data_IF_537771103684
#
_entry.id   IF_537771103684
#
_cell.length_a   1.000
_cell.length_b   1.000
_cell.length_c   1.000
_cell.angle_alpha   90.00
_cell.angle_beta   90.00
_cell.angle_gamma   90.00
#
_symmetry.space_group_name_H-M   'P 1'
#
loop_
_entity.id
_entity.type
_entity.pdbx_description
1 polymer ?
#
# COMPACT_ATOMS: atom_id res chain seq x y z
N UNK A 1 -8.50 -5.68 3.04
CA UNK A 1 -9.59 -6.41 2.68
C UNK A 1 -10.13 -8.00 2.51
N UNK A 2 -9.27 -8.56 3.55
CA UNK A 2 -9.62 -10.09 4.14
C UNK A 2 -10.77 -9.15 4.71
N UNK A 3 -11.22 -8.51 5.61
CA UNK A 3 -12.51 -8.12 6.09
C UNK A 3 -13.60 -7.53 5.48
N UNK A 4 -13.29 -7.00 4.15
CA UNK A 4 -14.32 -6.26 3.33
C UNK A 4 -15.29 -7.06 3.02
N UNK A 5 -16.48 -7.06 1.98
CA UNK A 5 -17.35 -7.77 1.48
C UNK A 5 -16.74 -7.77 0.18
N UNK A 6 -15.91 -9.46 0.09
CA UNK A 6 -15.54 -9.45 -0.99
C UNK A 6 -16.59 -9.56 -2.80
N UNK A 7 -18.09 -9.21 -2.48
CA UNK A 7 -18.40 -8.73 -3.54
C UNK A 7 -18.98 -7.59 -3.98
N UNK A 8 -18.70 -6.48 -2.91
CA UNK A 8 -19.16 -4.99 -3.06
C UNK A 8 -17.93 -4.18 -3.05
N UNK A 9 -16.93 -4.50 -2.59
CA UNK A 9 -16.16 -3.80 -2.10
C UNK A 9 -15.51 -2.97 -3.46
N UNK A 10 -14.84 -1.66 -3.91
CA UNK A 10 -14.33 -0.60 -4.86
C UNK A 10 -13.01 -0.42 -4.46
N UNK A 11 -11.90 -0.28 -5.16
CA UNK A 11 -10.60 0.23 -4.92
C UNK A 11 -11.21 1.84 -4.22
N UNK A 12 -11.66 2.59 -4.78
CA UNK A 12 -12.14 4.00 -4.39
C UNK A 12 -12.74 4.00 -2.50
N UNK A 13 -12.78 2.55 -2.08
CA UNK A 13 -13.21 2.81 -0.69
C UNK A 13 -12.18 2.69 0.38
N UNK A 14 -10.92 1.93 -0.48
CA UNK A 14 -9.82 1.96 0.19
C UNK A 14 -8.99 3.17 0.38
N UNK A 15 -8.77 4.10 -0.46
CA UNK A 15 -7.85 5.41 -0.94
C UNK A 15 -7.98 6.20 0.44
N UNK A 16 -9.15 6.77 1.02
CA UNK A 16 -9.63 7.00 1.96
C UNK A 16 -8.82 6.53 3.87
N UNK A 17 -8.56 5.27 3.43
CA UNK A 17 -8.12 4.21 4.92
C UNK A 17 -6.59 4.68 4.38
N UNK A 18 -5.79 4.30 3.16
CA UNK A 18 -4.51 4.22 2.55
C UNK A 18 -4.09 6.00 3.56
N UNK A 19 -4.92 7.09 3.05
CA UNK A 19 -4.79 8.22 3.03
C UNK A 19 -4.57 8.41 4.73
N UNK A 20 -5.38 7.84 5.57
CA UNK A 20 -5.79 7.96 7.03
C UNK A 20 -4.86 6.84 7.66
N UNK A 21 -4.23 6.05 7.36
CA UNK A 21 -3.00 5.30 7.27
C UNK A 21 -1.44 6.29 7.47
N UNK A 22 -1.41 6.99 6.54
CA UNK A 22 -0.23 7.96 6.24
C UNK A 22 -0.44 8.93 7.28
N UNK A 23 -1.75 10.12 7.54
CA UNK A 23 -1.79 10.46 8.11
C UNK A 23 -1.33 10.44 10.02
N UNK A 24 -1.94 9.25 10.23
CA UNK A 24 -1.56 8.99 11.60
C UNK A 24 -0.29 8.27 12.05
N UNK A 25 0.09 7.70 10.98
CA UNK A 25 1.67 7.13 11.23
C UNK A 25 2.85 8.22 10.69
N UNK A 26 2.41 8.68 9.63
CA UNK A 26 3.80 9.72 8.98
C UNK A 26 4.39 8.31 7.84
N UNK A 27 4.73 9.44 6.96
CA UNK A 27 5.06 8.50 6.05
C UNK A 27 6.39 7.53 5.74
N UNK A 28 7.31 8.15 7.34
CA UNK A 28 8.36 7.03 7.16
C UNK A 28 8.26 6.05 7.91
N UNK A 29 6.86 5.66 8.57
CA UNK A 29 6.16 4.45 9.00
C UNK A 29 4.98 3.96 8.15
N UNK A 30 5.35 4.21 7.17
CA UNK A 30 3.99 3.07 6.36
C UNK A 30 4.66 2.57 5.05
N UNK A 31 4.62 0.86 4.62
CA UNK A 31 4.86 0.45 4.30
C UNK A 31 3.98 -0.43 2.83
N UNK A 32 4.44 -0.55 1.67
CA UNK A 32 3.03 -1.50 0.66
C UNK A 32 3.46 -2.86 1.01
N UNK A 33 2.13 -3.52 0.97
CA UNK A 33 1.81 -4.71 1.10
C UNK A 33 1.20 -5.21 0.47
N UNK A 34 1.29 -6.25 -0.57
CA UNK A 34 0.66 -6.75 -1.52
C UNK A 34 -0.16 -8.17 -0.80
N UNK A 35 -0.56 -8.84 0.07
CA UNK A 35 -1.30 -9.44 0.71
C UNK A 35 -1.29 -10.88 -0.70
N UNK A 36 -0.70 -11.12 -1.19
CA UNK A 36 -0.46 -12.60 -2.47
C UNK A 36 -0.39 -13.84 -2.01
N UNK A 37 -0.64 -14.86 -2.10
CA UNK A 37 -1.90 -14.73 -2.94
C UNK A 37 -3.11 -14.19 -2.40
N UNK A 38 -3.42 -14.44 -0.96
CA UNK A 38 -4.76 -14.30 -0.40
C UNK A 38 -5.54 -13.32 -0.75
N UNK A 39 -5.01 -11.72 -1.53
CA UNK A 39 -5.42 -10.82 -1.97
C UNK A 39 -6.13 -11.29 -3.35
N UNK A 40 -5.70 -11.96 -3.82
CA UNK A 40 -6.77 -12.65 -4.97
C UNK A 40 -8.22 -13.04 -5.18
N UNK A 41 -8.63 -13.36 -4.02
CA UNK A 41 -9.76 -13.88 -3.71
C UNK A 41 -11.10 -12.62 -3.28
N UNK A 42 -10.19 -10.87 -3.13
CA UNK A 42 -11.34 -10.10 -3.79
C UNK A 42 -10.95 -9.11 -4.46
N UNK A 43 -9.37 -8.77 -5.23
CA UNK A 43 -8.89 -8.35 -6.37
C UNK A 43 -7.90 -8.63 -7.28
N UNK A 44 -7.67 -8.73 -8.43
CA UNK A 44 -6.22 -9.12 -8.42
C UNK A 44 -4.64 -8.21 -8.19
N UNK A 45 -3.60 -8.60 -7.93
CA UNK A 45 -2.69 -8.05 -8.07
C UNK A 45 -2.19 -6.93 -8.43
N UNK A 46 -2.54 -6.63 -9.28
CA UNK A 46 -2.59 -5.34 -10.57
C UNK A 46 -3.45 -4.30 -9.80
N UNK A 47 -4.74 -4.53 -10.16
CA UNK A 47 -5.82 -3.56 -9.34
C UNK A 47 -5.43 -3.19 -7.64
N UNK A 48 -4.63 -3.70 -7.00
CA UNK A 48 -4.12 -3.31 -6.05
C UNK A 48 -2.86 -2.64 -5.59
N UNK A 49 -1.71 -3.17 -6.49
CA UNK A 49 -0.84 -2.10 -6.85
C UNK A 49 -1.18 -0.86 -7.27
N UNK A 50 -2.05 -0.23 -8.54
CA UNK A 50 -2.90 0.79 -9.20
C UNK A 50 -3.32 1.54 -8.16
N UNK A 51 -4.14 0.87 -7.00
CA UNK A 51 -4.59 1.84 -6.27
C UNK A 51 -3.95 2.12 -5.10
N UNK A 52 -2.81 1.45 -4.53
CA UNK A 52 -2.03 2.45 -4.02
C UNK A 52 -1.24 3.49 -4.50
N UNK A 53 -0.77 3.12 -5.65
CA UNK A 53 0.08 4.28 -6.29
C UNK A 53 -0.72 5.28 -6.27
N UNK A 54 -1.91 5.28 -6.92
CA UNK A 54 -2.82 6.31 -6.88
C UNK A 54 -3.64 7.16 -5.96
N UNK A 55 -3.05 6.23 -4.58
CA UNK A 55 -3.34 6.72 -3.34
C UNK A 55 -2.59 7.35 -2.80
N UNK A 56 -1.07 7.32 -2.94
CA UNK A 56 0.25 7.76 -3.06
C UNK A 56 0.57 8.88 -3.43
N UNK A 57 0.08 8.71 -5.10
CA UNK A 57 0.58 10.23 -6.27
C UNK A 57 0.97 11.48 -5.78
N UNK A 58 0.49 12.05 -4.38
CA UNK A 58 0.58 13.40 -3.88
C UNK A 58 1.83 13.23 -2.84
N UNK A 59 2.17 12.18 -2.74
CA UNK A 59 3.43 12.34 -1.70
C UNK A 59 4.76 12.39 -2.40
N UNK A 60 4.83 12.76 -3.65
CA UNK A 60 6.48 12.71 -4.01
C UNK A 60 6.81 14.07 -3.92
N UNK A 61 8.11 13.71 -3.62
CA UNK A 61 9.15 13.17 -4.15
C UNK A 61 9.17 11.44 -2.88
N UNK A 62 8.62 11.77 -2.02
CA UNK A 62 8.42 10.80 -0.56
C UNK A 62 7.81 9.32 -1.21
N UNK A 63 7.21 9.37 -2.08
CA UNK A 63 6.59 8.09 -2.53
C UNK A 63 6.92 6.75 -2.49
N UNK A 64 8.63 6.95 -3.06
CA UNK A 64 9.23 5.83 -3.18
C UNK A 64 9.66 5.24 -1.56
N UNK A 65 9.63 6.16 -0.29
CA UNK A 65 9.38 5.54 0.79
C UNK A 65 8.65 4.41 1.72
N UNK A 66 7.19 4.41 0.57
CA UNK A 66 6.74 3.48 0.80
C UNK A 66 6.37 2.60 0.11
N UNK A 67 6.73 2.32 -1.00
CA UNK A 67 7.35 0.86 -1.58
C UNK A 67 8.55 0.70 -1.57
N UNK A 68 9.58 1.41 -1.05
CA UNK A 68 11.43 0.56 -0.93
C UNK A 68 12.06 0.97 0.09
N UNK A 69 11.69 2.39 0.60
CA UNK A 69 12.77 2.82 1.44
C UNK A 69 12.31 2.59 2.61
N UNK A 70 11.45 2.60 3.09
CA UNK A 70 10.93 1.87 4.22
C UNK A 70 10.69 0.48 4.86
N UNK A 71 10.83 -0.06 4.21
CA UNK A 71 10.85 -1.96 4.24
C UNK A 71 12.45 -2.14 4.04
N UNK A 72 13.52 -1.50 3.52
CA UNK A 72 14.88 -1.44 3.55
C UNK A 72 14.95 -1.73 5.01
N UNK A 73 15.15 -0.44 5.51
CA UNK A 73 15.08 0.20 7.03
C UNK A 73 14.59 -0.72 7.92
N UNK A 74 13.33 -0.79 7.67
CA UNK A 74 12.47 -1.82 8.43
C UNK A 74 12.79 -3.27 9.00
N UNK A 75 13.04 -3.94 8.09
CA UNK A 75 13.89 -4.97 7.68
C UNK A 75 15.16 -5.48 7.87
N UNK A 76 15.84 -4.26 7.66
CA UNK A 76 17.32 -4.93 7.61
C UNK A 76 17.53 -5.07 6.32
N UNK A 77 17.15 -4.63 5.27
CA UNK A 77 17.76 -4.92 3.94
C UNK A 77 19.26 -4.74 3.51
N UNK A 78 19.84 -5.44 3.05
CA UNK A 78 21.17 -4.78 2.01
C UNK A 78 20.25 -4.26 1.00
N UNK A 79 21.61 -2.63 0.65
CA UNK A 79 20.62 -2.26 -0.20
C UNK A 79 20.77 -2.98 -1.76
N UNK A 80 19.77 -3.19 -2.37
CA UNK A 80 20.18 -4.29 -4.04
C UNK A 80 20.91 -3.06 -4.49
N UNK A 81 22.09 -3.94 -5.41
CA UNK A 81 22.69 -3.50 -6.20
C UNK A 81 22.03 -2.20 -7.66
#
# INVERSE_FOLDING_TARGET
>A
MTQADHATWTGDQVRPLISHTIDCFGVDRVLFGGDWPVLELAASYGQWVDNVDRATLHLSPDRRKIFRENAIRTYRLDEPA
#
